data_IF_690328224902
#
_entry.id   IF_690328224902
#
_cell.length_a   1.000
_cell.length_b   1.000
_cell.length_c   1.000
_cell.angle_alpha   90.00
_cell.angle_beta   90.00
_cell.angle_gamma   90.00
#
_symmetry.space_group_name_H-M   'P 1'
#
loop_
_entity.id
_entity.type
_entity.pdbx_description
1 polymer ?
#
# COMPACT_ATOMS: atom_id res chain seq x y z
N UNK A 1 7.09 -19.41 -1.28
CA UNK A 1 8.22 -18.65 -1.75
C UNK A 1 7.55 -17.31 -1.67
N UNK A 2 6.47 -16.79 -1.94
CA UNK A 2 5.62 -15.43 -2.37
C UNK A 2 5.87 -14.21 -1.02
N UNK A 3 5.50 -15.08 -0.12
CA UNK A 3 5.88 -14.47 1.22
C UNK A 3 7.17 -13.97 1.75
N UNK A 4 8.13 -14.59 1.83
CA UNK A 4 9.65 -14.62 2.42
C UNK A 4 9.79 -13.06 1.52
N UNK A 5 9.64 -12.84 0.45
CA UNK A 5 10.22 -11.66 -0.17
C UNK A 5 9.72 -10.22 0.12
N UNK A 6 8.54 -10.48 0.73
CA UNK A 6 8.23 -9.16 1.38
C UNK A 6 8.91 -8.75 2.63
N UNK A 7 9.35 -9.87 3.48
CA UNK A 7 9.99 -9.69 4.77
C UNK A 7 11.45 -9.22 4.24
N UNK A 8 12.21 -9.51 3.39
CA UNK A 8 13.73 -8.94 3.02
C UNK A 8 13.38 -7.44 2.81
N UNK A 9 12.49 -7.09 2.13
CA UNK A 9 12.45 -5.67 1.72
C UNK A 9 12.56 -4.47 2.70
N UNK A 10 11.91 -5.20 3.58
CA UNK A 10 11.24 -4.47 5.30
C UNK A 10 12.56 -3.95 5.80
N UNK A 11 13.72 -4.89 5.43
CA UNK A 11 15.11 -4.91 6.17
C UNK A 11 16.10 -4.38 6.09
N UNK A 12 15.80 -3.95 4.58
CA UNK A 12 16.92 -3.82 3.43
C UNK A 12 17.29 -1.91 3.75
N UNK A 13 16.27 -1.43 4.45
CA UNK A 13 16.46 0.41 4.46
C UNK A 13 16.94 0.95 5.99
N UNK A 14 17.14 0.44 6.38
CA UNK A 14 18.22 0.50 7.69
C UNK A 14 19.48 0.19 7.98
N UNK A 15 20.32 -0.13 6.87
CA UNK A 15 21.86 0.12 6.51
C UNK A 15 22.54 0.67 5.91
N UNK A 16 22.45 2.19 5.64
CA UNK A 16 23.26 2.83 5.52
C UNK A 16 23.61 4.05 5.77
N UNK A 17 24.27 4.43 6.77
CA UNK A 17 25.03 5.53 6.84
C UNK A 17 25.91 5.20 8.15
N UNK A 18 26.49 4.85 8.22
CA UNK A 18 27.89 5.35 9.41
C UNK A 18 29.24 5.12 8.71
N UNK A 19 29.50 6.67 7.62
CA UNK A 19 31.34 6.05 7.88
C UNK A 19 31.61 7.76 8.44
N UNK A 20 32.01 6.44 9.86
CA UNK A 20 32.65 7.92 10.66
C UNK A 20 33.23 6.89 12.10
N UNK A 21 34.39 7.43 12.26
CA UNK A 21 35.94 7.19 12.60
C UNK A 21 35.61 5.30 13.72
N UNK A 22 36.27 4.61 12.95
CA UNK A 22 36.24 3.33 13.86
C UNK A 22 36.67 2.50 15.04
N UNK A 23 37.08 3.94 15.80
CA UNK A 23 38.04 3.96 17.20
C UNK A 23 37.07 4.49 18.32
N UNK A 24 36.46 3.78 18.23
CA UNK A 24 35.87 3.96 20.20
C UNK A 24 33.76 2.69 20.19
N UNK A 25 33.65 1.76 18.93
CA UNK A 25 32.84 0.78 19.93
C UNK A 25 33.41 -0.60 20.44
N UNK A 26 33.33 -0.75 21.26
CA UNK A 26 33.79 -2.25 21.95
C UNK A 26 33.30 -3.33 21.46
N UNK A 27 34.35 -3.86 20.89
CA UNK A 27 34.34 -5.53 19.97
C UNK A 27 33.88 -6.28 20.58
N UNK A 28 32.48 -6.40 20.34
CA UNK A 28 31.80 -7.67 21.73
C UNK A 28 32.80 -9.00 20.79
N UNK A 29 33.19 -9.97 21.67
CA UNK A 29 33.26 -10.80 21.26
C UNK A 29 32.74 -11.91 20.59
N UNK A 30 33.27 -12.45 19.32
CA UNK A 30 32.80 -13.85 19.01
C UNK A 30 31.47 -15.19 19.82
N UNK A 31 32.60 -15.08 20.64
CA UNK A 31 31.81 -15.64 21.85
C UNK A 31 30.22 -15.44 22.63
N UNK A 32 30.96 -13.82 22.71
CA UNK A 32 29.32 -13.22 23.58
C UNK A 32 28.54 -13.14 22.36
N UNK A 33 28.89 -13.07 21.16
CA UNK A 33 27.62 -12.74 19.69
C UNK A 33 26.63 -14.22 19.84
N UNK A 34 27.64 -15.48 20.10
CA UNK A 34 27.18 -16.60 19.94
C UNK A 34 26.22 -16.77 21.44
N UNK A 35 26.32 -16.54 21.96
CA UNK A 35 25.68 -16.40 23.53
C UNK A 35 24.40 -15.70 23.37
N UNK A 36 24.32 -14.48 23.15
CA UNK A 36 22.94 -13.15 22.79
C UNK A 36 22.32 -13.84 21.55
N UNK A 37 22.85 -14.57 20.57
CA UNK A 37 21.99 -15.42 19.58
C UNK A 37 21.25 -16.64 19.80
N UNK A 38 22.11 -17.27 20.68
CA UNK A 38 21.63 -18.65 21.64
C UNK A 38 20.35 -18.15 22.32
N UNK A 39 20.02 -16.88 23.21
CA UNK A 39 19.38 -16.74 24.07
C UNK A 39 18.18 -16.35 23.10
N UNK A 40 18.74 -15.36 22.19
CA UNK A 40 17.40 -14.85 21.44
C UNK A 40 16.77 -16.24 20.72
N UNK A 41 17.12 -16.97 20.27
CA UNK A 41 16.62 -18.46 19.56
C UNK A 41 15.94 -19.02 20.25
N UNK A 42 16.27 -19.37 21.64
CA UNK A 42 15.56 -19.99 22.58
C UNK A 42 14.26 -19.54 22.96
N UNK A 43 14.47 -18.24 23.14
CA UNK A 43 13.47 -16.92 23.09
C UNK A 43 12.12 -17.22 22.45
N UNK A 44 12.50 -17.23 20.72
CA UNK A 44 11.91 -17.14 19.99
C UNK A 44 11.08 -18.84 20.15
N UNK A 45 11.78 -19.64 19.91
CA UNK A 45 11.41 -20.89 20.40
C UNK A 45 10.21 -21.37 21.46
N UNK A 46 11.27 -21.08 22.81
CA UNK A 46 9.71 -20.57 23.56
C UNK A 46 8.39 -20.02 23.36
N UNK A 47 8.34 -18.87 22.80
CA UNK A 47 7.37 -18.04 21.90
C UNK A 47 6.51 -19.18 20.87
N UNK A 48 7.15 -19.68 20.26
CA UNK A 48 6.52 -20.49 19.27
C UNK A 48 5.32 -21.96 20.00
N UNK A 49 6.49 -22.10 21.25
CA UNK A 49 5.97 -23.20 21.79
C UNK A 49 4.79 -22.79 23.20
N UNK A 50 4.53 -21.36 22.80
CA UNK A 50 3.36 -21.18 23.79
C UNK A 50 3.92 -20.62 25.22
N UNK A 51 5.17 -20.66 25.32
CA UNK A 51 5.87 -20.81 26.90
C UNK A 51 6.28 -19.09 27.18
N UNK A 52 5.32 -18.55 27.17
CA UNK A 52 5.77 -17.13 27.45
C UNK A 52 5.99 -16.67 28.33
N UNK A 53 5.84 -16.96 29.77
CA UNK A 53 6.88 -16.71 30.93
C UNK A 53 8.15 -17.22 31.12
N UNK A 54 8.63 -18.46 30.48
CA UNK A 54 10.08 -19.13 30.07
C UNK A 54 10.73 -17.88 29.10
N UNK A 55 10.22 -17.45 28.13
CA UNK A 55 10.46 -16.66 27.48
C UNK A 55 11.05 -15.55 28.35
N UNK A 56 9.74 -14.59 28.85
CA UNK A 56 10.34 -13.58 29.66
C UNK A 56 11.70 -13.49 30.89
N UNK A 57 11.72 -14.80 31.36
CA UNK A 57 12.95 -15.02 31.98
C UNK A 57 14.12 -15.22 31.50
N UNK A 58 14.17 -15.47 30.26
CA UNK A 58 15.19 -16.01 29.12
C UNK A 58 15.60 -14.25 28.31
N UNK A 59 14.90 -13.32 28.17
CA UNK A 59 14.83 -12.01 28.02
C UNK A 59 15.39 -11.54 29.11
N UNK A 60 15.47 -11.79 30.37
CA UNK A 60 16.24 -11.04 31.37
C UNK A 60 18.17 -10.93 31.09
N UNK A 61 18.38 -12.20 30.33
CA UNK A 61 19.17 -12.58 30.37
C UNK A 61 20.22 -11.86 29.30
N UNK A 62 19.55 -11.37 28.14
CA UNK A 62 20.37 -9.85 27.74
C UNK A 62 20.35 -8.66 27.80
N UNK A 63 21.89 -8.05 27.09
CA UNK A 63 22.19 -6.85 28.04
C UNK A 63 21.41 -5.96 27.17
N UNK A 64 20.91 -6.01 25.84
CA UNK A 64 20.82 -4.90 24.73
C UNK A 64 19.43 -4.50 25.38
N UNK A 65 18.84 -3.42 25.12
CA UNK A 65 17.41 -2.81 25.11
C UNK A 65 16.64 -2.89 23.91
N UNK A 66 17.70 -3.08 22.86
CA UNK A 66 16.88 -3.14 21.78
C UNK A 66 16.56 -5.17 21.48
N UNK A 67 17.12 -5.97 21.75
CA UNK A 67 16.87 -7.36 21.70
C UNK A 67 16.03 -7.67 22.25
N UNK A 68 15.89 -7.05 23.90
CA UNK A 68 14.81 -7.45 24.66
C UNK A 68 13.71 -6.64 24.42
N UNK A 69 13.51 -5.40 23.83
CA UNK A 69 12.07 -5.01 23.30
C UNK A 69 12.01 -5.42 21.98
N UNK A 70 12.86 -6.36 21.11
CA UNK A 70 11.67 -7.32 20.17
C UNK A 70 11.73 -8.46 20.37
N UNK A 71 12.46 -8.70 21.58
CA UNK A 71 11.36 -10.23 22.06
C UNK A 71 9.68 -9.91 22.38
N UNK A 72 9.87 -8.97 23.72
CA UNK A 72 9.05 -8.18 24.55
C UNK A 72 8.05 -7.78 23.30
N UNK A 73 8.45 -7.33 22.32
CA UNK A 73 7.09 -7.27 21.46
C UNK A 73 6.89 -8.48 20.87
N UNK A 74 7.59 -9.33 20.32
CA UNK A 74 7.28 -10.39 20.02
C UNK A 74 6.45 -11.39 20.78
N UNK A 75 6.21 -11.36 22.12
CA UNK A 75 5.66 -11.67 23.21
C UNK A 75 4.54 -11.32 23.30
N UNK A 76 4.48 -9.93 23.28
CA UNK A 76 2.78 -8.90 23.01
C UNK A 76 2.06 -9.28 21.90
N UNK A 77 3.04 -9.54 20.73
CA UNK A 77 2.05 -9.88 19.32
C UNK A 77 1.51 -11.11 19.46
N UNK A 78 1.89 -12.38 19.93
CA UNK A 78 1.78 -13.66 20.21
C UNK A 78 1.19 -14.38 21.39
N UNK A 79 1.09 -13.79 22.15
CA UNK A 79 -0.04 -14.29 23.23
C UNK A 79 -1.33 -13.52 23.19
N UNK A 80 -2.57 -14.15 23.76
CA UNK A 80 -3.77 -14.02 23.62
C UNK A 80 -4.27 -13.38 25.16
N UNK A 81 -3.27 -13.58 25.83
CA UNK A 81 -3.61 -13.58 27.23
C UNK A 81 -3.74 -12.17 28.13
N UNK A 82 -4.64 -11.64 28.33
CA UNK A 82 -4.31 -9.94 28.25
C UNK A 82 -3.53 -9.48 29.69
N UNK A 83 -3.37 -10.45 30.48
CA UNK A 83 -2.19 -9.88 31.95
C UNK A 83 -0.84 -10.06 31.07
N UNK A 84 -0.71 -10.95 30.02
CA UNK A 84 0.56 -11.11 29.59
C UNK A 84 0.77 -9.70 28.67
N UNK A 85 -0.03 -9.36 28.27
CA UNK A 85 -0.06 -8.69 26.86
C UNK A 85 0.44 -7.11 27.95
N UNK A 86 -0.37 -6.95 29.06
CA UNK A 86 -0.70 -5.81 29.92
C UNK A 86 1.12 -5.87 30.58
N UNK A 87 1.39 -7.16 31.04
CA UNK A 87 3.18 -6.95 31.33
C UNK A 87 3.99 -6.85 30.16
N UNK A 88 4.02 -7.10 29.28
CA UNK A 88 5.01 -6.90 27.97
C UNK A 88 4.97 -5.27 27.70
N UNK A 89 3.55 -4.55 27.96
CA UNK A 89 3.24 -3.12 27.55
C UNK A 89 3.98 -2.38 28.97
N UNK A 90 3.92 -2.46 29.88
CA UNK A 90 4.85 -2.19 31.01
C UNK A 90 6.36 -2.61 30.75
N UNK A 91 7.01 -3.55 30.49
CA UNK A 91 8.13 -3.44 30.00
C UNK A 91 8.57 -2.85 29.16
N UNK A 92 8.12 -3.10 27.97
CA UNK A 92 8.42 -1.72 26.47
C UNK A 92 8.64 -0.30 27.16
N UNK A 93 7.40 0.10 27.65
CA UNK A 93 7.53 1.30 28.55
C UNK A 93 8.42 1.28 29.37
N UNK A 94 9.13 1.10 30.13
CA UNK A 94 10.06 0.78 31.02
C UNK A 94 11.00 1.23 29.91
N UNK A 95 11.30 0.34 29.00
CA UNK A 95 12.35 0.60 27.93
C UNK A 95 12.50 1.72 27.42
N UNK A 96 11.37 2.14 26.66
CA UNK A 96 11.00 3.38 25.95
C UNK A 96 11.41 4.81 27.41
N UNK A 97 11.51 4.78 28.36
CA UNK A 97 11.55 5.77 29.09
C UNK A 97 13.10 5.59 29.61
N UNK A 98 13.77 4.46 29.77
CA UNK A 98 14.90 4.49 29.94
C UNK A 98 15.86 5.14 28.89
N UNK A 99 15.55 4.89 26.96
CA UNK A 99 16.52 5.30 26.37
C UNK A 99 15.25 5.95 25.46
N UNK A 100 15.59 7.27 25.04
CA UNK A 100 15.20 8.50 24.03
C UNK A 100 14.90 7.76 23.48
N UNK A 101 16.26 7.29 22.46
CA UNK A 101 15.99 6.52 20.98
C UNK A 101 15.14 5.61 20.68
N UNK A 102 14.47 5.06 22.04
CA UNK A 102 13.40 4.04 21.45
C UNK A 102 12.10 4.58 21.51
N UNK A 103 12.08 6.41 20.78
CA UNK A 103 11.00 6.55 20.62
C UNK A 103 9.84 6.01 20.25
N UNK A 104 10.28 5.09 18.95
CA UNK A 104 9.91 4.27 18.04
C UNK A 104 8.66 3.39 18.81
N UNK A 105 9.45 2.64 19.59
CA UNK A 105 8.31 1.79 20.81
C UNK A 105 6.94 2.14 20.84
N UNK A 106 6.52 3.10 21.01
CA UNK A 106 5.15 3.80 20.89
C UNK A 106 4.62 3.17 20.53
N UNK A 107 4.60 3.02 18.89
CA UNK A 107 3.54 2.28 17.82
C UNK A 107 3.73 0.77 17.91
N UNK A 108 4.99 0.21 18.82
CA UNK A 108 4.56 -1.05 19.40
C UNK A 108 3.87 -1.40 20.22
N UNK A 109 3.82 -0.38 21.26
CA UNK A 109 2.76 -0.78 22.41
C UNK A 109 1.65 -0.22 22.26
N UNK A 110 1.59 0.90 21.23
CA UNK A 110 -0.21 1.10 20.57
C UNK A 110 -0.59 0.02 20.04
N UNK A 111 0.25 -0.52 19.36
CA UNK A 111 -0.49 -2.10 18.64
C UNK A 111 -0.45 -3.07 19.42
N UNK A 112 0.23 -3.35 20.54
CA UNK A 112 0.14 -4.43 21.45
C UNK A 112 -1.57 -4.12 22.45
N UNK A 113 -1.70 -2.96 22.91
CA UNK A 113 -2.59 -2.56 23.37
C UNK A 113 -3.83 -2.69 22.68
N UNK A 114 -4.40 -2.50 22.10
CA UNK A 114 -5.16 -2.65 20.52
C UNK A 114 -5.81 -4.24 20.67
N UNK A 115 -4.64 -5.00 20.28
CA UNK A 115 -5.11 -6.20 20.69
C UNK A 115 -5.91 -6.83 21.82
N UNK A 116 -5.68 -6.18 22.95
CA UNK A 116 -6.78 -6.69 24.03
C UNK A 116 -7.92 -5.83 24.10
N UNK A 117 -8.05 -4.63 23.52
CA UNK A 117 -9.43 -3.43 23.72
C UNK A 117 -10.38 -3.96 23.03
N UNK A 118 -11.48 -3.91 24.09
CA UNK A 118 -12.98 -4.27 23.04
C UNK A 118 -13.06 -2.95 22.10
N UNK A 119 -13.81 -3.32 21.16
CA UNK A 119 -14.35 -2.37 19.74
C UNK A 119 -14.38 -1.22 20.34
N UNK A 120 -15.32 -0.51 21.25
CA UNK A 120 -15.66 0.92 22.01
C UNK A 120 -14.11 1.14 22.47
N UNK A 121 -13.42 0.79 23.17
CA UNK A 121 -12.19 1.25 23.51
C UNK A 121 -10.92 1.25 22.55
N UNK A 122 -11.07 0.58 21.49
CA UNK A 122 -10.27 0.65 20.13
C UNK A 122 -10.85 1.83 19.77
N UNK A 123 -12.07 2.39 19.08
CA UNK A 123 -12.88 3.57 18.63
C UNK A 123 -12.29 4.69 19.88
N UNK A 124 -12.07 4.94 20.80
CA UNK A 124 -11.51 5.94 22.16
C UNK A 124 -10.45 6.17 21.83
N UNK A 125 -9.51 5.48 21.57
CA UNK A 125 -7.93 5.31 21.59
C UNK A 125 -8.09 5.61 19.88
N UNK A 126 -8.33 5.22 18.63
CA UNK A 126 -8.49 6.05 17.50
C UNK A 126 -8.74 7.49 17.85
N UNK A 127 -9.91 7.75 18.36
CA UNK A 127 -10.37 8.78 17.90
C UNK A 127 -9.17 10.20 19.21
N UNK A 128 -8.28 9.51 19.85
CA UNK A 128 -7.68 10.49 20.65
C UNK A 128 -6.20 10.61 20.02
N UNK A 129 -6.00 9.50 19.01
CA UNK A 129 -4.95 9.88 18.17
C UNK A 129 -5.01 11.02 16.98
N UNK A 130 -4.43 11.79 16.96
CA UNK A 130 -4.51 12.95 15.87
C UNK A 130 -2.97 13.19 15.22
N UNK A 131 -1.83 12.26 15.39
CA UNK A 131 -1.40 11.79 14.31
C UNK A 131 -1.76 11.17 13.40
N UNK A 132 -1.92 11.42 11.94
CA UNK A 132 -2.65 10.37 11.16
C UNK A 132 -1.62 9.22 10.57
N UNK A 133 -0.34 9.50 10.69
CA UNK A 133 0.54 8.44 10.27
C UNK A 133 0.92 7.34 11.15
N UNK A 134 0.69 7.59 12.49
CA UNK A 134 0.49 6.68 13.69
C UNK A 134 -0.90 6.09 13.66
N UNK A 135 -1.92 6.82 13.34
CA UNK A 135 -2.91 6.18 13.21
C UNK A 135 -3.56 4.99 12.08
N UNK A 136 -3.10 5.45 10.50
CA UNK A 136 -3.00 4.39 9.38
C UNK A 136 -2.19 3.74 10.32
N UNK A 137 -0.91 2.83 10.64
CA UNK A 137 -0.02 2.43 10.80
C UNK A 137 -1.17 1.57 12.15
N UNK A 138 -1.92 1.96 13.18
CA UNK A 138 -2.45 0.52 13.91
C UNK A 138 -4.04 0.61 13.68
N UNK A 139 -4.31 1.29 12.39
CA UNK A 139 -5.93 0.82 11.71
C UNK A 139 -6.60 -0.74 11.05
N UNK A 140 -5.12 -1.66 11.30
CA UNK A 140 -5.27 -2.57 10.74
C UNK A 140 -5.89 -4.13 11.19
N UNK A 141 -6.72 -3.83 12.38
CA UNK A 141 -7.58 -4.92 13.58
C UNK A 141 -9.07 -4.50 12.90
N UNK A 142 -9.76 -5.75 12.70
CA UNK A 142 -11.00 -5.69 12.31
C UNK A 142 -11.84 -5.48 13.64
N UNK A 143 -12.99 -4.84 13.23
CA UNK A 143 -13.80 -4.62 14.32
C UNK A 143 -14.71 -5.56 14.18
N UNK A 144 -15.41 -5.81 14.67
CA UNK A 144 -17.16 -6.86 14.58
C UNK A 144 -17.83 -6.49 13.84
N UNK A 145 -18.21 -4.99 14.62
CA UNK A 145 -19.59 -4.03 13.97
C UNK A 145 -18.99 -3.06 13.47
N UNK A 146 -19.41 -3.10 12.18
CA UNK A 146 -19.01 -2.15 10.94
C UNK A 146 -19.39 -0.89 11.60
N UNK A 147 -20.34 -0.06 12.46
CA UNK A 147 -20.21 0.49 13.19
C UNK A 147 -19.21 1.43 13.56
N UNK A 148 -18.35 0.24 14.32
CA UNK A 148 -16.80 1.38 14.88
C UNK A 148 -15.86 1.36 13.90
N UNK A 149 -15.98 0.50 13.04
CA UNK A 149 -14.89 1.04 11.41
C UNK A 149 -15.17 2.20 11.03
N UNK A 150 -17.03 2.60 10.78
CA UNK A 150 -17.45 3.65 10.32
C UNK A 150 -17.17 5.03 11.22
N UNK A 151 -17.04 5.16 12.40
CA UNK A 151 -16.35 6.01 13.53
C UNK A 151 -15.23 6.16 13.28
N UNK A 152 -14.27 5.70 12.74
CA UNK A 152 -12.58 5.37 12.93
C UNK A 152 -12.16 5.86 11.44
N UNK A 153 -13.61 5.35 10.33
CA UNK A 153 -12.76 6.19 8.90
C UNK A 153 -13.07 7.61 8.99
N UNK A 154 -14.32 7.70 9.68
CA UNK A 154 -14.80 9.20 9.95
C UNK A 154 -13.95 10.40 10.59
N UNK A 155 -13.36 9.73 11.34
CA UNK A 155 -12.11 10.25 12.41
C UNK A 155 -10.88 11.22 11.46
N UNK A 156 -9.90 9.62 10.57
CA UNK A 156 -9.31 9.52 9.55
C UNK A 156 -9.67 10.79 8.64
N UNK A 157 -11.09 10.82 7.96
CA UNK A 157 -11.21 11.90 7.35
C UNK A 157 -11.00 13.13 7.54
N UNK A 158 -11.86 13.51 8.76
CA UNK A 158 -11.06 14.49 9.70
C UNK A 158 -10.20 15.33 9.84
N UNK A 159 -9.25 14.49 10.44
CA UNK A 159 -7.86 14.47 11.17
C UNK A 159 -6.66 14.28 9.44
N UNK A 160 -7.34 14.18 8.10
CA UNK A 160 -6.27 14.13 7.10
C UNK A 160 -5.40 15.94 6.55
N UNK A 161 -4.99 16.12 6.58
CA UNK A 161 -4.46 17.56 6.02
C UNK A 161 -4.61 18.10 4.91
N UNK A 162 -4.76 19.17 5.11
CA UNK A 162 -5.19 19.68 3.64
C UNK A 162 -4.33 19.46 2.28
N UNK A 163 -2.82 19.54 2.54
CA UNK A 163 -1.71 18.93 1.49
C UNK A 163 -0.89 17.70 2.06
N UNK A 164 -2.13 16.74 2.39
CA UNK A 164 -1.60 14.87 2.58
C UNK A 164 -0.23 14.69 1.49
N UNK A 165 0.73 14.28 2.12
CA UNK A 165 1.51 13.48 1.06
C UNK A 165 1.28 12.38 0.07
N UNK A 166 1.71 12.15 -0.75
CA UNK A 166 1.96 10.42 -1.73
C UNK A 166 1.04 9.02 -0.53
N UNK A 167 2.24 9.14 0.29
CA UNK A 167 2.57 7.96 0.81
C UNK A 167 1.17 7.88 1.72
N UNK A 168 0.55 9.02 2.51
CA UNK A 168 -0.44 9.10 3.19
C UNK A 168 -1.51 8.93 2.33
N UNK A 169 -1.91 9.21 1.72
CA UNK A 169 -2.81 9.09 0.58
C UNK A 169 -3.14 7.80 0.27
N UNK A 170 -1.97 6.86 -0.27
CA UNK A 170 -1.78 5.48 -0.53
C UNK A 170 -2.12 4.65 0.71
N UNK A 171 -2.02 4.88 2.07
CA UNK A 171 -2.08 3.87 2.87
C UNK A 171 -3.80 4.19 3.34
N UNK A 172 -4.55 5.47 3.30
CA UNK A 172 -5.74 5.64 3.70
C UNK A 172 -6.54 4.61 2.58
N UNK A 173 -6.04 4.90 1.37
CA UNK A 173 -6.48 4.00 0.66
C UNK A 173 -6.59 2.81 0.51
N UNK A 174 -5.05 1.88 0.97
CA UNK A 174 -4.98 0.61 0.99
C UNK A 174 -6.05 0.14 2.43
N UNK A 175 -6.19 1.23 3.20
CA UNK A 175 -7.37 0.66 4.71
C UNK A 175 -8.85 0.42 4.10
N UNK A 176 -9.23 1.24 2.97
CA UNK A 176 -10.66 1.45 2.35
C UNK A 176 -10.77 -0.49 1.93
N UNK A 177 -9.85 -0.82 0.58
CA UNK A 177 -9.64 -2.11 -0.02
C UNK A 177 -9.90 -3.26 1.13
N UNK A 178 -9.39 -2.85 2.82
CA UNK A 178 -9.51 -4.38 3.46
C UNK A 178 -10.87 -4.74 4.00
N UNK A 179 -12.20 -3.32 3.54
CA UNK A 179 -13.10 -3.36 4.48
C UNK A 179 -14.08 -4.02 3.19
N UNK A 180 -14.39 -5.45 3.20
CA UNK A 180 -15.44 -5.56 2.26
C UNK A 180 -17.33 -5.74 2.66
N UNK A 181 -17.45 -5.07 3.50
CA UNK A 181 -18.97 -4.48 4.08
C UNK A 181 -19.40 -3.57 3.72
N UNK A 182 -20.85 -4.11 2.76
CA UNK A 182 -21.36 -2.93 1.94
C UNK A 182 -22.39 -1.89 2.55
N UNK A 183 -22.67 -1.90 4.27
CA UNK A 183 -22.87 -0.93 5.26
C UNK A 183 -22.02 0.27 5.41
N UNK A 184 -20.50 -0.39 5.12
CA UNK A 184 -19.49 0.70 4.87
C UNK A 184 -19.81 1.75 3.54
N UNK A 185 -19.89 1.15 2.67
CA UNK A 185 -19.79 1.41 1.49
C UNK A 185 -20.04 3.49 0.88
N UNK A 186 -20.77 4.50 1.37
CA UNK A 186 -21.44 5.72 2.00
C UNK A 186 -20.04 6.62 2.53
N UNK A 187 -19.71 5.79 3.59
CA UNK A 187 -18.53 6.17 4.36
C UNK A 187 -17.64 5.84 3.86
N UNK A 188 -17.45 4.88 2.93
CA UNK A 188 -16.06 4.84 2.03
C UNK A 188 -16.01 5.52 1.27
N UNK A 189 -17.31 5.92 -0.21
CA UNK A 189 -17.13 6.91 -0.67
C UNK A 189 -16.67 8.50 -0.39
N UNK A 190 -17.64 8.58 1.20
CA UNK A 190 -16.91 9.98 1.40
C UNK A 190 -15.26 10.41 1.35
N UNK A 191 -14.61 9.24 1.89
CA UNK A 191 -13.15 9.19 2.14
C UNK A 191 -12.45 9.38 0.83
N UNK A 192 -13.26 8.48 -0.40
CA UNK A 192 -12.52 8.55 -1.80
C UNK A 192 -12.69 9.62 -2.28
N UNK A 193 -13.93 10.53 -2.36
CA UNK A 193 -14.32 12.07 -2.14
C UNK A 193 -13.26 12.91 -1.47
N UNK A 194 -12.64 12.24 -0.50
CA UNK A 194 -11.64 13.78 0.42
C UNK A 194 -10.21 12.97 -0.64
N UNK A 195 -10.39 12.03 -0.87
CA UNK A 195 -8.89 11.63 -1.19
C UNK A 195 -8.63 12.33 -2.58
N UNK A 196 -9.48 12.37 -3.66
CA UNK A 196 -9.68 12.61 -4.61
C UNK A 196 -9.88 13.73 -4.69
N UNK A 197 -10.28 14.64 -3.91
CA UNK A 197 -10.31 15.98 -3.70
C UNK A 197 -8.61 17.09 -3.28
N UNK A 198 -8.33 16.11 -2.34
CA UNK A 198 -6.87 16.40 -1.90
C UNK A 198 -5.91 15.98 -2.98
N UNK A 199 -5.54 15.37 -3.93
CA UNK A 199 -5.13 14.85 -4.85
C UNK A 199 -4.93 15.59 -5.75
N UNK A 200 -5.73 16.69 -6.00
CA UNK A 200 -5.89 18.00 -7.02
C UNK A 200 -4.64 18.77 -6.48
N UNK A 201 -4.24 18.75 -5.21
CA UNK A 201 -3.02 19.81 -4.67
C UNK A 201 -1.72 19.23 -4.91
N UNK A 202 -1.31 18.33 -5.83
CA UNK A 202 0.00 17.69 -5.43
C UNK A 202 0.19 18.20 -6.36
N UNK A 203 2.01 18.34 -6.98
CA UNK A 203 2.91 18.85 -7.55
C UNK A 203 3.52 17.50 -8.29
N UNK A 204 3.18 16.87 -8.31
CA UNK A 204 3.47 15.48 -8.67
C UNK A 204 2.89 14.26 -8.77
N UNK A 205 1.80 13.94 -9.52
CA UNK A 205 0.46 12.85 -9.78
C UNK A 205 0.54 11.45 -10.01
N UNK A 206 1.95 10.66 -10.08
CA UNK A 206 2.35 9.28 -10.67
C UNK A 206 2.09 8.76 -9.21
N UNK A 207 0.68 8.32 -9.29
CA UNK A 207 0.00 7.02 -9.44
C UNK A 207 -1.10 6.51 -8.14
N UNK A 208 -0.70 7.07 -7.11
CA UNK A 208 -1.72 6.58 -5.65
C UNK A 208 -3.00 6.38 -5.59
N UNK A 209 -3.70 7.77 -5.89
CA UNK A 209 -5.05 7.15 -5.56
C UNK A 209 -5.73 6.87 -6.98
N UNK A 210 -5.07 6.79 -8.34
CA UNK A 210 -5.73 6.67 -9.52
C UNK A 210 -6.77 5.67 -9.79
N UNK A 211 -6.81 4.54 -9.30
CA UNK A 211 -7.31 3.24 -9.27
C UNK A 211 -8.39 3.02 -8.60
N UNK A 212 -8.33 3.02 -7.02
CA UNK A 212 -9.01 2.72 -5.73
C UNK A 212 -10.06 2.96 -5.78
N UNK A 213 -10.25 4.07 -6.14
CA UNK A 213 -11.75 4.96 -6.50
C UNK A 213 -12.67 4.64 -8.26
N UNK A 214 -11.51 3.90 -8.99
CA UNK A 214 -12.42 3.61 -10.08
C UNK A 214 -13.24 2.50 -9.51
N UNK A 215 -12.75 1.85 -8.78
CA UNK A 215 -13.57 0.65 -8.01
C UNK A 215 -14.42 1.59 -6.76
N UNK A 216 -15.47 1.27 -6.28
CA UNK A 216 -16.09 0.09 -5.79
C UNK A 216 -17.10 -0.13 -6.99
N UNK A 217 -16.87 0.11 -8.14
CA UNK A 217 -17.91 0.11 -9.19
C UNK A 217 -18.68 -0.85 -9.32
N UNK A 218 -19.72 -0.87 -8.75
CA UNK A 218 -20.98 -1.12 -9.20
C UNK A 218 -22.10 0.65 -9.18
N UNK A 219 -23.23 0.58 -9.85
CA UNK A 219 -24.72 1.88 -10.37
C UNK A 219 -24.37 2.71 -9.31
N UNK A 220 -24.44 4.07 -10.01
CA UNK A 220 -24.69 5.16 -9.40
C UNK A 220 -23.86 6.02 -8.43
N UNK A 221 -22.66 6.39 -9.31
CA UNK A 221 -21.84 7.30 -8.91
C UNK A 221 -21.08 8.83 -10.18
N UNK A 222 -21.82 9.43 -10.72
CA UNK A 222 -21.91 10.40 -11.83
C UNK A 222 -20.56 11.49 -11.00
N UNK A 223 -20.57 11.65 -9.77
CA UNK A 223 -19.95 12.49 -9.16
C UNK A 223 -18.69 12.55 -9.43
N UNK A 224 -18.31 10.73 -8.48
CA UNK A 224 -17.04 10.49 -8.74
C UNK A 224 -16.41 10.48 -10.41
N UNK A 225 -17.47 9.72 -11.42
CA UNK A 225 -16.94 10.09 -12.89
C UNK A 225 -16.36 11.23 -13.10
N UNK A 226 -17.30 12.68 -12.84
CA UNK A 226 -16.63 13.67 -12.99
C UNK A 226 -15.64 14.37 -12.33
N UNK A 227 -15.29 13.98 -11.38
CA UNK A 227 -14.30 14.01 -10.40
C UNK A 227 -12.95 13.68 -10.61
N UNK A 228 -13.25 12.54 -11.47
CA UNK A 228 -11.74 11.81 -12.23
C UNK A 228 -11.25 12.26 -13.55
N UNK A 229 -12.71 12.63 -14.23
CA UNK A 229 -12.49 13.15 -15.75
C UNK A 229 -12.05 14.92 -15.87
N UNK A 230 -12.09 15.22 -14.05
CA UNK A 230 -11.92 16.66 -13.78
C UNK A 230 -10.10 16.60 -13.67
N UNK A 231 -9.67 15.71 -13.10
CA UNK A 231 -8.48 15.23 -13.09
C UNK A 231 -7.40 14.73 -14.23
N UNK A 232 -8.05 14.20 -15.07
CA UNK A 232 -7.75 14.03 -16.39
C UNK A 232 -7.83 15.51 -17.04
N UNK A 233 -8.86 15.99 -17.36
CA UNK A 233 -8.82 17.54 -17.69
C UNK A 233 -7.50 18.62 -17.51
N UNK A 234 -7.60 18.38 -15.96
CA UNK A 234 -6.23 19.35 -15.92
C UNK A 234 -4.72 18.65 -15.06
N UNK A 235 -4.84 17.90 -15.70
CA UNK A 235 -3.54 17.40 -16.04
C UNK A 235 -2.96 17.98 -17.02
N UNK A 236 -1.74 18.68 -16.74
CA UNK A 236 -0.85 19.37 -17.66
C UNK A 236 0.16 18.66 -18.26
N UNK A 237 0.88 17.76 -17.23
CA UNK A 237 2.29 17.01 -17.48
C UNK A 237 1.85 16.09 -18.88
N UNK A 238 2.47 15.82 -19.92
CA UNK A 238 1.63 14.86 -20.80
C UNK A 238 1.94 13.20 -20.63
N UNK A 239 3.12 13.38 -19.73
CA UNK A 239 3.32 11.69 -19.10
C UNK A 239 2.21 11.04 -17.83
N UNK A 240 2.18 12.06 -17.18
CA UNK A 240 1.36 12.01 -16.17
C UNK A 240 -0.13 11.67 -16.53
N UNK A 241 -0.51 12.43 -18.18
CA UNK A 241 -1.85 12.80 -18.69
C UNK A 241 -2.15 10.82 -19.26
N UNK A 242 -0.91 10.78 -19.91
CA UNK A 242 -0.81 9.00 -20.80
C UNK A 242 -1.19 8.40 -20.05
N UNK A 243 -0.56 8.35 -18.88
CA UNK A 243 -0.62 7.24 -17.75
C UNK A 243 -1.78 7.23 -17.03
N UNK A 244 -2.38 8.47 -16.13
CA UNK A 244 -4.02 8.36 -16.41
C UNK A 244 -4.87 8.00 -17.07
N UNK A 245 -4.94 8.78 -18.61
CA UNK A 245 -5.66 8.48 -19.53
C UNK A 245 -5.67 6.88 -20.02
N UNK A 246 -4.73 6.07 -19.88
CA UNK A 246 -4.18 4.83 -20.21
C UNK A 246 -5.56 3.77 -19.29
N UNK A 247 -5.53 4.65 -17.85
CA UNK A 247 -5.68 3.70 -16.92
C UNK A 247 -7.10 3.58 -16.81
N UNK A 248 -7.94 4.98 -17.19
CA UNK A 248 -9.57 5.11 -17.66
C UNK A 248 -10.10 4.61 -18.59
N UNK A 249 -9.35 4.07 -19.38
CA UNK A 249 -9.48 3.53 -20.51
C UNK A 249 -9.83 2.01 -20.65
N UNK A 250 -8.83 1.45 -19.62
CA UNK A 250 -8.80 0.15 -19.16
C UNK A 250 -10.17 -0.54 -18.13
N UNK A 251 -10.90 0.78 -17.85
CA UNK A 251 -12.06 0.95 -17.04
C UNK A 251 -13.45 1.19 -17.71
N UNK A 252 -13.94 0.02 -18.92
CA UNK A 252 -14.97 0.82 -19.47
C UNK A 252 -16.30 0.86 -19.40
N UNK A 253 -16.68 -0.07 -18.25
CA UNK A 253 -17.83 0.17 -17.34
C UNK A 253 -18.07 1.41 -16.73
N UNK A 254 -16.81 2.60 -16.79
CA UNK A 254 -17.14 3.33 -16.02
C UNK A 254 -17.32 4.89 -17.18
N UNK A 255 -17.53 4.56 -18.43
CA UNK A 255 -17.30 5.32 -19.25
C UNK A 255 -17.07 6.79 -19.10
N UNK A 256 -15.69 7.12 -18.34
CA UNK A 256 -15.43 8.44 -17.95
C UNK A 256 -14.97 9.25 -19.10
N UNK A 257 -14.14 8.45 -19.94
CA UNK A 257 -13.75 9.03 -21.48
C UNK A 257 -14.36 8.67 -22.63
N UNK A 258 -14.67 9.73 -23.41
CA UNK A 258 -15.45 9.71 -24.61
C UNK A 258 -14.28 9.26 -25.92
N UNK A 259 -14.72 8.85 -26.77
CA UNK A 259 -13.43 8.70 -27.90
C UNK A 259 -13.01 9.61 -28.97
N UNK A 260 -13.72 10.90 -28.59
CA UNK A 260 -13.07 12.12 -28.42
C UNK A 260 -11.60 12.59 -27.65
N UNK A 261 -12.20 12.06 -26.46
CA UNK A 261 -10.86 12.08 -25.80
C UNK A 261 -9.89 11.27 -25.51
N UNK A 262 -9.98 10.38 -26.06
CA UNK A 262 -9.05 9.17 -26.51
C UNK A 262 -8.36 9.19 -28.14
N UNK A 263 -9.18 10.14 -28.62
CA UNK A 263 -8.23 10.02 -30.56
C UNK A 263 -7.46 11.58 -29.98
N UNK A 264 -7.86 12.47 -29.20
CA UNK A 264 -7.05 13.43 -28.62
C UNK A 264 -5.75 13.25 -28.22
N UNK A 265 -6.07 12.30 -27.07
CA UNK A 265 -4.90 11.60 -26.18
C UNK A 265 -3.74 10.90 -26.85
N UNK A 266 -4.23 10.32 -28.10
CA UNK A 266 -3.78 9.33 -29.13
C UNK A 266 -2.51 10.61 -30.11
N UNK A 267 -3.86 11.93 -30.65
CA UNK A 267 -2.82 12.79 -31.31
C UNK A 267 -1.39 13.70 -30.38
N UNK A 268 -2.07 13.70 -28.64
CA UNK A 268 -1.04 14.10 -27.94
C UNK A 268 0.33 13.27 -27.83
N UNK A 269 0.00 12.19 -28.05
CA UNK A 269 1.34 11.28 -28.07
C UNK A 269 2.45 10.76 -29.08
N UNK A 270 1.28 10.65 -30.16
CA UNK A 270 1.83 11.02 -31.60
C UNK A 270 2.60 12.28 -32.05
N UNK A 271 2.07 13.21 -31.20
CA UNK A 271 2.86 14.38 -31.69
C UNK A 271 3.83 15.07 -30.15
N UNK A 272 4.45 13.93 -29.75
CA UNK A 272 5.42 14.39 -28.53
C UNK A 272 6.66 14.07 -28.54
N UNK A 273 7.44 14.84 -28.31
CA UNK A 273 8.85 14.91 -28.74
C UNK A 273 9.13 13.60 -27.77
N UNK A 274 10.13 13.01 -28.49
CA UNK A 274 11.01 11.97 -27.56
C UNK A 274 11.89 12.70 -26.30
N UNK A 275 12.01 13.98 -26.01
CA UNK A 275 12.50 14.73 -24.79
C UNK A 275 11.28 14.42 -23.38
N UNK A 276 10.26 14.43 -23.80
CA UNK A 276 8.91 14.22 -22.69
C UNK A 276 9.33 12.86 -21.79
N UNK A 277 10.14 11.98 -21.99
CA UNK A 277 10.49 10.45 -21.38
C UNK A 277 9.14 9.68 -21.18
N UNK A 278 8.34 9.93 -22.24
CA UNK A 278 7.60 9.05 -22.75
C UNK A 278 8.29 7.84 -23.78
N UNK A 279 7.19 6.53 -23.29
CA UNK A 279 7.43 5.66 -24.00
C UNK A 279 6.25 5.62 -25.39
N UNK A 280 6.64 6.42 -26.28
CA UNK A 280 5.51 6.70 -27.23
C UNK A 280 4.67 5.23 -27.54
N UNK A 281 5.97 4.27 -28.40
CA UNK A 281 5.16 2.87 -28.61
C UNK A 281 4.54 2.56 -27.82
N UNK A 282 4.88 2.25 -26.76
CA UNK A 282 3.90 1.50 -25.26
C UNK A 282 2.83 2.00 -25.25
N UNK A 283 2.85 3.28 -24.85
CA UNK A 283 1.97 4.42 -24.96
C UNK A 283 0.63 3.96 -25.85
N UNK A 284 0.82 4.01 -26.98
CA UNK A 284 -0.14 4.31 -28.01
C UNK A 284 -0.31 2.63 -28.33
N UNK A 285 0.63 1.31 -28.13
CA UNK A 285 -0.13 0.03 -28.42
C UNK A 285 -1.14 -0.21 -26.72
N UNK A 286 -0.70 0.18 -25.82
CA UNK A 286 -2.02 0.28 -24.56
C UNK A 286 -2.98 1.11 -24.75
N UNK A 287 -2.93 2.00 -25.30
CA UNK A 287 -4.42 2.64 -26.07
C UNK A 287 -5.28 1.90 -26.64
N UNK A 288 -4.35 1.27 -27.99
CA UNK A 288 -5.15 0.32 -28.41
C UNK A 288 -5.77 -0.74 -27.89
N UNK A 289 -4.93 -1.25 -27.22
CA UNK A 289 -5.45 -2.24 -26.71
C UNK A 289 -7.02 -1.99 -25.47
N UNK A 290 -6.64 -0.96 -25.27
CA UNK A 290 -7.93 -0.88 -24.04
C UNK A 290 -8.80 -0.45 -25.09
N UNK A 291 -8.91 -0.42 -26.02
CA UNK A 291 -10.17 0.13 -27.14
C UNK A 291 -10.00 -1.45 -28.14
N UNK A 292 -9.70 -2.65 -27.47
CA UNK A 292 -9.76 -3.14 -28.54
C UNK A 292 -9.47 -3.23 -29.95
N UNK A 293 -8.66 -2.46 -30.29
CA UNK A 293 -8.33 -2.45 -31.78
C UNK A 293 -6.90 -2.97 -32.19
N UNK A 294 -7.41 -4.25 -32.55
CA UNK A 294 -6.33 -5.41 -32.97
C UNK A 294 -5.40 -5.11 -34.39
N UNK A 295 -6.13 -4.16 -35.48
CA UNK A 295 -6.04 -4.03 -36.43
C UNK A 295 -4.38 -2.46 -36.06
N UNK A 296 -4.47 -1.60 -35.71
CA UNK A 296 -3.96 -0.64 -35.05
C UNK A 296 -2.59 -1.40 -33.90
N UNK A 297 -2.67 -2.30 -33.22
CA UNK A 297 -1.78 -3.33 -32.20
C UNK A 297 -0.60 -3.47 -33.58
N UNK A 298 -1.39 -4.55 -34.65
CA UNK A 298 -0.44 -4.70 -35.58
C UNK A 298 0.03 -4.01 -36.20
N UNK A 299 -0.19 -2.60 -37.11
CA UNK A 299 -0.09 -1.35 -37.63
C UNK A 299 1.30 -1.05 -36.76
N UNK A 300 1.55 -0.60 -35.65
CA UNK A 300 2.14 -0.12 -34.11
C UNK A 300 3.29 -1.47 -34.04
N UNK A 301 3.14 -2.75 -34.10
CA UNK A 301 3.84 -3.77 -34.02
C UNK A 301 4.61 -3.78 -35.15
N UNK A 302 4.07 -3.98 -36.82
CA UNK A 302 4.85 -4.12 -37.89
C UNK A 302 5.97 -2.98 -37.88
N UNK A 303 5.89 -1.68 -37.74
CA UNK A 303 6.41 -0.48 -37.75
C UNK A 303 7.79 -0.62 -37.02
N UNK A 304 7.90 -1.25 -35.42
CA UNK A 304 9.08 -1.56 -34.94
C UNK A 304 9.93 -2.25 -35.55
N UNK A 305 11.13 -2.55 -35.17
CA UNK A 305 12.75 -3.34 -35.42
C UNK A 305 12.54 -4.21 -35.13
N UNK A 306 12.82 -5.29 -35.92
CA UNK A 306 12.56 -7.06 -36.01
C UNK A 306 13.03 -7.20 -34.17
N UNK A 307 13.93 -7.14 -33.39
CA UNK A 307 14.58 -7.01 -32.62
C UNK A 307 13.03 -6.87 -31.37
N UNK A 308 12.36 -5.83 -31.24
CA UNK A 308 11.46 -5.63 -30.41
C UNK A 308 9.99 -5.82 -30.61
N UNK A 309 9.77 -6.63 -31.72
CA UNK A 309 8.21 -6.95 -32.56
C UNK A 309 8.42 -8.38 -31.31
N UNK A 310 9.07 -9.05 -30.48
CA UNK A 310 8.74 -10.18 -30.08
C UNK A 310 8.36 -9.35 -28.58
N UNK A 311 8.63 -8.02 -28.08
CA UNK A 311 8.37 -7.81 -27.04
C UNK A 311 6.35 -8.09 -26.82
N UNK A 312 6.00 -7.53 -27.67
CA UNK A 312 4.44 -7.04 -27.87
C UNK A 312 3.19 -8.58 -28.22
N UNK A 313 2.52 -8.88 -27.28
CA UNK A 313 1.44 -9.71 -28.03
C UNK A 313 0.57 -9.43 -28.05
N UNK A 314 0.09 -9.67 -29.60
CA UNK A 314 -1.23 -9.25 -30.47
C UNK A 314 -2.32 -10.47 -30.08
N UNK A 315 -3.24 -10.05 -29.68
CA UNK A 315 -4.37 -11.31 -29.72
C UNK A 315 -5.19 -11.78 -31.43
N UNK A 316 -4.98 -13.11 -31.26
CA UNK A 316 -5.20 -13.60 -33.00
C UNK A 316 -6.81 -13.34 -32.61
N UNK A 317 -7.47 -12.80 -34.18
CA UNK A 317 -8.68 -12.36 -34.05
C UNK A 317 -9.60 -13.53 -33.63
N UNK A 318 -10.48 -13.56 -32.68
CA UNK A 318 -11.43 -14.64 -31.92
C UNK A 318 -11.46 -15.10 -33.64
N UNK A 319 -11.65 -16.30 -33.79
CA UNK A 319 -11.94 -17.27 -35.47
C UNK A 319 -13.67 -16.97 -35.21
N UNK A 320 -14.01 -16.26 -36.36
CA UNK A 320 -15.74 -15.86 -36.21
C UNK A 320 -16.29 -17.17 -36.84
N UNK A 321 -17.21 -17.76 -35.67
CA UNK A 321 -17.86 -19.06 -35.92
C UNK A 321 -18.79 -18.58 -37.42
N UNK A 322 -18.45 -19.16 -38.30
CA UNK A 322 -19.12 -18.60 -39.49
C UNK A 322 -18.34 -18.92 -40.85
N UNK A 323 -16.44 -19.26 -40.66
CA UNK A 323 -16.21 -20.31 -42.01
C UNK A 323 -16.91 -21.56 -42.07
N UNK A 324 -18.17 -21.71 -42.29
CA UNK A 324 -18.52 -23.16 -42.93
C UNK A 324 -18.07 -23.22 -44.02
N UNK A 325 -16.86 -23.34 -44.61
CA UNK A 325 -16.40 -24.31 -45.69
C UNK A 325 -17.64 -25.29 -46.40
N UNK A 326 -17.70 -24.28 -47.71
CA UNK A 326 -18.44 -25.22 -48.45
C UNK A 326 -17.61 -26.01 -49.07
N UNK A 327 -17.89 -27.52 -48.95
CA UNK A 327 -17.17 -29.02 -49.29
C UNK A 327 -17.74 -28.16 -51.10
N UNK A 328 -16.82 -28.77 -51.49
CA UNK A 328 -16.97 -28.37 -53.39
C UNK A 328 -17.51 -30.51 -54.04
N UNK A 329 -18.25 -30.20 -54.28
CA UNK A 329 -19.09 -31.37 -55.53
C UNK A 329 -20.35 -32.46 -54.73
#
# INVERSE_FOLDING_TARGET
MRIILIMVMIIGFSVMSFAGDVNDVPMITKAEMNEVMQIRDDCYKLIQEEKMDEALAQVNKLKSSYDKADIYSSIGFSTTDKAMQSKVVGLLESIKQSDETMSYLQVTIDKIKVLSMSDEEKVRFFKSTRDLSILLQLFNNSFEDPKHSSAVLDHIANIMPELPDMMTLNMITSLLSISSDPSLADVQKTIISKVINKSKKLSNYDQVGILIPLANLQEENSKIKKDLKGIYDSTQDLSEKVSIGTQLCFNQSLEILSKNDLASLENQINSADKSVGINQVDSLFRLAECQNDINKMKQIVAALPEKEKSMYYIPEPVASEGENNPVAK
#
